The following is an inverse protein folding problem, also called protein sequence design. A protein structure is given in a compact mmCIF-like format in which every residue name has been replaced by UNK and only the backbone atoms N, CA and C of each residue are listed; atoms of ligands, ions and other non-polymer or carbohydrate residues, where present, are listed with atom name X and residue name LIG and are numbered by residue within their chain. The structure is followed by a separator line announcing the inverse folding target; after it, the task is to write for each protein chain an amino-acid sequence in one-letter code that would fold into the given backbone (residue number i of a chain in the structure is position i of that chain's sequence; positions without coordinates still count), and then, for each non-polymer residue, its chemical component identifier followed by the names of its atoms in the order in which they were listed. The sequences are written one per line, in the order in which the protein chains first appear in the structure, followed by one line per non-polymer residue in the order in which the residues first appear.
data_IF_682161674215
#
_entry.id   IF_682161674215
#
_cell.length_a   1.000
_cell.length_b   1.000
_cell.length_c   1.000
_cell.angle_alpha   90.00
_cell.angle_beta   90.00
_cell.angle_gamma   90.00
#
_symmetry.space_group_name_H-M   'P 1'
#
loop_
_entity.id
_entity.type
_entity.pdbx_description
1 polymer ?
#
# COMPACT_ATOMS: atom_id res chain seq x y z
N UNK A 1 -2.08 0.46 6.84
CA UNK A 1 -2.73 -1.03 7.12
C UNK A 1 -1.60 -1.93 6.98
N UNK A 2 -1.52 -2.46 7.76
CA UNK A 2 -0.48 -3.94 7.46
C UNK A 2 -0.76 -4.94 8.81
N UNK A 3 -0.31 -6.21 8.32
CA UNK A 3 -0.24 -7.33 9.29
C UNK A 3 0.95 -8.05 9.18
N UNK A 4 1.40 -9.02 10.61
CA UNK A 4 2.29 -9.79 10.83
C UNK A 4 2.95 -9.90 9.38
N UNK A 5 2.09 -11.36 8.52
CA UNK A 5 2.97 -11.28 7.70
C UNK A 5 3.63 -10.35 6.33
N UNK A 6 2.96 -9.16 6.44
CA UNK A 6 2.80 -8.20 5.70
C UNK A 6 4.26 -7.57 5.97
N UNK A 7 4.43 -7.28 7.08
CA UNK A 7 5.61 -7.09 7.71
C UNK A 7 6.88 -8.15 7.44
N UNK A 8 7.24 -8.96 7.87
CA UNK A 8 7.42 -10.44 7.29
C UNK A 8 7.81 -10.04 5.55
N UNK A 9 6.63 -9.92 4.88
CA UNK A 9 7.08 -10.09 3.68
C UNK A 9 8.17 -8.81 2.88
N UNK A 10 7.75 -7.26 3.88
CA UNK A 10 8.67 -6.35 3.91
C UNK A 10 10.24 -6.23 3.68
N UNK A 11 10.27 -7.22 5.29
CA UNK A 11 11.87 -7.18 5.31
C UNK A 11 12.07 -8.88 4.43
N UNK A 12 11.70 -9.39 4.20
CA UNK A 12 12.40 -10.58 2.93
C UNK A 12 12.09 -9.68 1.75
N UNK A 13 11.81 -9.46 1.00
CA UNK A 13 11.71 -8.14 0.21
C UNK A 13 12.76 -7.41 -0.22
N UNK A 14 13.04 -6.73 1.24
CA UNK A 14 13.94 -5.38 1.19
C UNK A 14 15.07 -6.53 1.52
N UNK A 15 15.75 -7.58 1.87
CA UNK A 15 17.04 -8.26 1.77
C UNK A 15 16.96 -9.03 0.81
N UNK A 16 16.23 -9.24 -0.35
CA UNK A 16 15.94 -9.99 -1.58
C UNK A 16 17.26 -9.75 -2.44
N UNK A 17 18.16 -10.62 -3.02
CA UNK A 17 19.54 -10.23 -3.67
C UNK A 17 19.39 -8.95 -5.04
N UNK A 18 17.93 -9.03 -5.32
CA UNK A 18 18.18 -7.95 -6.73
C UNK A 18 17.84 -6.98 -5.81
N UNK A 19 16.94 -6.43 -4.77
CA UNK A 19 16.88 -5.37 -4.65
C UNK A 19 18.07 -4.76 -3.55
N UNK A 20 18.77 -5.43 -2.46
CA UNK A 20 20.03 -4.76 -2.01
C UNK A 20 21.12 -4.28 -3.07
N UNK A 21 21.35 -5.30 -4.52
CA UNK A 21 22.18 -4.92 -5.51
C UNK A 21 21.45 -4.00 -6.41
N UNK A 22 20.17 -3.86 -5.83
CA UNK A 22 19.38 -2.10 -6.37
C UNK A 22 19.87 -1.16 -5.64
N UNK A 23 19.81 -0.79 -4.22
CA UNK A 23 20.15 0.18 -3.31
C UNK A 23 21.67 0.27 -3.44
N UNK A 24 22.63 -0.93 -3.60
CA UNK A 24 23.41 -0.34 -3.49
C UNK A 24 24.17 0.23 -4.91
N UNK A 25 23.72 0.30 -5.93
CA UNK A 25 23.84 0.85 -7.01
C UNK A 25 23.17 2.78 -6.94
N UNK A 26 21.67 2.58 -6.16
CA UNK A 26 21.65 4.21 -5.88
C UNK A 26 22.48 4.52 -4.87
N UNK A 27 23.78 4.07 -4.33
CA UNK A 27 24.18 4.02 -2.95
C UNK A 27 23.74 4.48 -1.68
N UNK A 28 22.02 4.15 -1.65
CA UNK A 28 21.31 3.78 -0.14
C UNK A 28 21.89 2.27 0.14
N UNK A 29 22.37 2.96 1.69
CA UNK A 29 22.59 1.79 2.70
C UNK A 29 21.37 1.04 3.19
N UNK A 30 21.21 -0.20 3.36
CA UNK A 30 20.14 -0.93 3.42
C UNK A 30 19.59 -0.83 4.62
N UNK A 31 20.85 -0.14 5.80
CA UNK A 31 20.13 0.73 7.13
C UNK A 31 18.99 1.79 6.90
N UNK A 32 19.48 2.34 5.92
CA UNK A 32 18.30 3.44 5.82
C UNK A 32 17.23 2.63 5.58
N UNK A 33 16.88 1.80 4.38
CA UNK A 33 15.41 1.19 4.17
C UNK A 33 15.15 0.23 5.18
N UNK A 34 15.79 0.09 5.89
CA UNK A 34 15.27 -0.83 6.77
C UNK A 34 14.88 0.16 8.18
N UNK A 35 15.34 1.40 8.17
CA UNK A 35 14.57 2.34 9.39
C UNK A 35 13.71 3.08 8.22
N UNK A 36 13.52 3.60 7.13
CA UNK A 36 12.43 3.85 6.68
C UNK A 36 10.76 2.71 7.23
N UNK A 37 11.35 1.47 6.93
CA UNK A 37 9.92 0.15 7.20
C UNK A 37 9.82 0.32 8.66
N UNK A 38 10.66 0.08 9.63
CA UNK A 38 10.36 0.80 11.03
C UNK A 38 9.57 1.97 10.92
N UNK A 39 10.04 3.20 10.58
CA UNK A 39 9.22 4.56 10.94
C UNK A 39 7.50 4.30 10.06
N UNK A 40 7.61 3.22 8.86
CA UNK A 40 6.36 2.88 8.71
C UNK A 40 5.36 2.31 9.23
N UNK A 41 6.11 1.29 10.11
CA UNK A 41 5.38 0.45 11.16
C UNK A 41 4.93 1.26 12.28
N UNK A 42 5.68 1.97 12.63
CA UNK A 42 5.11 3.45 13.94
C UNK A 42 4.17 3.82 13.83
N UNK A 43 3.79 4.36 12.36
CA UNK A 43 2.70 5.00 11.43
C UNK A 43 1.31 3.87 10.98
N UNK A 44 1.73 2.87 11.11
CA UNK A 44 0.72 1.96 10.16
C UNK A 44 -0.20 1.63 11.47
N UNK A 45 -1.04 1.48 11.01
CA UNK A 45 -2.67 0.60 12.02
C UNK A 45 -2.18 -0.60 11.46
N UNK A 46 -1.87 -1.57 12.18
CA UNK A 46 -1.76 -2.79 12.81
C UNK A 46 -2.66 -3.74 12.98
N UNK A 47 -3.21 -4.55 12.16
CA UNK A 47 -4.17 -6.09 12.34
C UNK A 47 -3.40 -7.27 12.75
N UNK A 48 -4.46 -8.10 13.20
CA UNK A 48 -3.32 -9.17 14.61
C UNK A 48 -3.07 -10.07 13.61
N UNK A 49 -3.81 -10.44 12.01
CA UNK A 49 -3.18 -11.44 11.15
C UNK A 49 -3.79 -12.40 11.79
N UNK A 50 -4.91 -12.65 12.26
CA UNK A 50 -5.74 -14.25 12.37
C UNK A 50 -6.71 -14.41 11.25
N UNK A 51 -7.01 -13.82 10.63
CA UNK A 51 -7.87 -13.85 9.75
C UNK A 51 -6.96 -14.66 8.43
N UNK A 52 -8.13 -15.77 8.21
CA UNK A 52 -7.27 -16.24 6.81
C UNK A 52 -8.49 -16.73 5.50
N UNK A 53 -8.17 -16.03 4.06
CA UNK A 53 -8.68 -16.13 3.24
C UNK A 53 -8.20 -17.06 2.00
N UNK A 54 -8.98 -17.22 1.90
CA UNK A 54 -8.75 -17.86 -0.24
C UNK A 54 -9.32 -17.64 -1.13
N UNK A 55 -9.02 -17.35 -1.70
CA UNK A 55 -9.70 -16.30 -2.74
C UNK A 55 -8.62 -16.36 -4.36
N UNK A 56 -7.21 -16.18 -3.89
CA UNK A 56 -6.97 -15.57 -5.25
C UNK A 56 -5.97 -16.86 -5.48
N UNK A 57 -6.81 -18.15 -6.61
CA UNK A 57 -6.12 -19.77 -6.86
C UNK A 57 -4.64 -19.05 -7.28
N UNK A 58 -4.39 -18.33 -8.39
CA UNK A 58 -3.31 -17.70 -9.27
C UNK A 58 -2.54 -17.66 -8.50
N UNK A 59 -2.29 -16.87 -7.42
CA UNK A 59 -1.13 -16.77 -6.53
C UNK A 59 -1.90 -16.57 -4.67
N UNK A 60 -2.07 -17.53 -4.03
CA UNK A 60 -2.62 -18.10 -2.75
C UNK A 60 -1.75 -16.76 -2.09
N UNK A 61 -0.27 -15.98 -2.05
CA UNK A 61 0.12 -15.45 -1.28
C UNK A 61 -0.38 -14.23 -1.13
N UNK A 62 -1.10 -14.07 -2.49
CA UNK A 62 -1.32 -12.48 -2.42
C UNK A 62 -2.81 -12.60 -1.32
N UNK A 63 -3.84 -13.41 -1.45
CA UNK A 63 -4.17 -13.70 -0.15
C UNK A 63 -4.63 -12.94 1.30
N UNK A 64 -3.08 -12.93 1.54
CA UNK A 64 -2.71 -12.25 2.69
C UNK A 64 -3.30 -10.35 2.66
N UNK A 65 -3.22 -9.57 1.78
CA UNK A 65 -3.61 -8.58 1.74
C UNK A 65 -5.11 -8.40 2.11
N UNK A 66 -6.03 -9.39 0.97
CA UNK A 66 -7.28 -9.68 1.43
C UNK A 66 -7.44 -9.68 3.42
N UNK A 67 -7.09 -10.40 4.00
CA UNK A 67 -7.22 -11.19 4.93
C UNK A 67 -7.13 -10.28 5.76
N UNK A 68 -5.50 -8.84 5.51
CA UNK A 68 -5.65 -7.98 6.05
C UNK A 68 -6.53 -6.87 6.24
N UNK A 69 -6.77 -6.54 5.18
CA UNK A 69 -7.82 -5.85 4.09
C UNK A 69 -9.28 -5.81 4.96
N UNK A 70 -9.83 -7.06 5.34
CA UNK A 70 -11.31 -7.78 6.01
C UNK A 70 -10.89 -7.76 7.44
N UNK A 71 -9.45 -7.53 7.95
CA UNK A 71 -9.66 -8.16 9.85
C UNK A 71 -9.44 -6.59 10.21
N UNK A 72 -8.82 -5.54 9.68
CA UNK A 72 -8.80 -3.86 9.66
C UNK A 72 -9.87 -3.33 9.16
N UNK A 73 -11.16 -3.61 8.84
CA UNK A 73 -12.21 -3.12 8.10
C UNK A 73 -12.45 -2.13 6.95
N UNK A 74 -10.96 -2.08 6.11
CA UNK A 74 -10.54 -1.19 5.26
C UNK A 74 -11.58 -1.35 3.81
N UNK A 75 -12.08 0.31 3.53
CA UNK A 75 -12.65 0.23 2.06
C UNK A 75 -12.23 0.17 1.03
N UNK A 76 -10.86 0.10 1.26
CA UNK A 76 -10.20 0.03 -0.14
C UNK A 76 -8.67 -0.83 -0.09
N UNK A 77 -8.75 -1.43 -1.05
CA UNK A 77 -6.84 -1.79 -1.39
C UNK A 77 -6.65 -1.37 -2.46
N UNK A 78 -5.47 -0.33 -2.30
CA UNK A 78 -4.80 0.11 -3.45
C UNK A 78 -3.52 -0.77 -3.76
N UNK A 79 -3.72 -1.00 -5.01
CA UNK A 79 -2.42 -2.12 -5.53
C UNK A 79 -2.32 -1.87 -6.71
N UNK A 80 -1.16 -2.27 -7.63
CA UNK A 80 -0.83 -2.40 -8.70
C UNK A 80 -0.66 -3.88 -9.16
N UNK A 81 -1.23 -4.90 -8.55
CA UNK A 81 -0.91 -6.40 -8.81
C UNK A 81 -1.75 -6.10 -9.66
N UNK A 82 -1.93 -7.45 -10.55
CA UNK A 82 -2.94 -8.08 -11.49
C UNK A 82 -3.79 -9.20 -11.33
N UNK A 83 -3.35 -10.28 -10.00
CA UNK A 83 -4.25 -10.65 -9.29
C UNK A 83 -4.86 -10.35 -8.49
N UNK A 84 -4.00 -9.55 -7.92
CA UNK A 84 -5.32 -8.81 -6.46
C UNK A 84 -6.37 -8.02 -7.30
N UNK A 85 -6.00 -7.22 -8.11
CA UNK A 85 -7.32 -5.96 -9.22
C UNK A 85 -8.28 -7.13 -10.59
N UNK A 86 -7.66 -8.18 -10.31
CA UNK A 86 -8.65 -9.36 -10.64
C UNK A 86 -9.83 -9.63 -10.15
N UNK A 87 -9.77 -9.60 -9.31
CA UNK A 87 -10.83 -9.60 -7.69
C UNK A 87 -11.76 -8.76 -7.73
N UNK A 88 -11.24 -7.29 -8.30
CA UNK A 88 -12.32 -5.91 -7.63
C UNK A 88 -12.69 -5.99 -6.60
N UNK A 89 -13.51 -6.35 -6.16
CA UNK A 89 -14.16 -6.12 -5.07
C UNK A 89 -14.00 -7.22 -4.00
N UNK A 90 -13.80 -7.20 -2.73
CA UNK A 90 -14.06 -8.91 -1.68
C UNK A 90 -14.59 -8.41 -0.31
N UNK A 91 -15.79 -8.99 -0.72
CA UNK A 91 -16.63 -8.65 1.09
C UNK A 91 -17.02 -6.61 1.20
N UNK A 92 -17.30 -6.07 0.09
CA UNK A 92 -17.40 -5.08 0.09
C UNK A 92 -15.75 -4.07 -0.13
N UNK A 93 -14.82 -4.48 0.35
CA UNK A 93 -13.32 -3.97 0.07
C UNK A 93 -13.47 -3.73 -1.10
N UNK A 94 -13.46 -2.92 -1.62
CA UNK A 94 -13.30 -2.33 -3.48
C UNK A 94 -11.02 -2.13 -3.83
N UNK A 95 -10.67 -3.02 -4.67
CA UNK A 95 -9.66 -3.16 -5.23
C UNK A 95 -9.27 -2.15 -6.29
N UNK A 96 -8.49 -1.13 -6.52
CA UNK A 96 -8.24 0.03 -7.05
C UNK A 96 -6.59 -0.30 -7.46
N UNK A 97 -6.31 0.52 -8.63
CA UNK A 97 -5.33 1.14 -8.59
C UNK A 97 -4.84 2.14 -8.13
N UNK A 98 -3.80 2.60 -7.88
CA UNK A 98 -3.19 3.75 -6.84
C UNK A 98 -3.76 5.01 -8.06
N UNK A 99 -3.57 5.24 -9.36
CA UNK A 99 -4.28 6.02 -10.15
C UNK A 99 -5.90 6.13 -9.77
N UNK A 100 -6.65 5.08 -9.78
CA UNK A 100 -8.19 5.38 -9.88
C UNK A 100 -8.70 5.85 -8.50
N UNK A 101 -7.57 5.04 -7.10
CA UNK A 101 -7.71 5.81 -5.98
C UNK A 101 -7.95 7.56 -5.99
N UNK A 102 -7.00 7.88 -6.13
CA UNK A 102 -6.27 9.31 -6.26
C UNK A 102 -7.64 9.87 -6.97
N UNK A 103 -7.91 9.48 -8.44
CA UNK A 103 -9.31 9.89 -8.81
C UNK A 103 -10.20 10.02 -8.12
N UNK A 104 -11.22 9.44 -7.52
CA UNK A 104 -11.66 9.97 -6.51
C UNK A 104 -12.23 10.80 -5.81
N UNK A 105 -11.18 11.19 -5.11
CA UNK A 105 -11.02 12.84 -4.36
C UNK A 105 -10.80 14.06 -5.15
N UNK A 106 -10.96 14.19 -6.47
CA UNK A 106 -10.18 15.24 -7.81
C UNK A 106 -12.04 15.69 -7.81
N UNK A 107 -12.77 15.02 -7.01
CA UNK A 107 -13.47 15.94 -6.70
C UNK A 107 -13.92 16.90 -5.83
N UNK A 108 -13.51 16.74 -4.60
CA UNK A 108 -13.22 17.63 -3.63
C UNK A 108 -11.98 18.96 -3.56
N UNK A 109 -11.27 18.46 -4.55
CA UNK A 109 -10.01 19.68 -4.51
C UNK A 109 -10.27 20.46 -5.85
N UNK A 110 -10.24 21.77 -5.45
CA UNK A 110 -10.93 23.05 -6.43
C UNK A 110 -9.13 22.86 -7.20
N UNK A 111 -9.59 23.24 -8.19
CA UNK A 111 -8.35 22.99 -9.62
C UNK A 111 -6.67 23.90 -9.18
N UNK A 112 -6.03 23.03 -9.07
CA UNK A 112 -4.17 23.70 -8.63
C UNK A 112 -4.02 24.30 -10.50
N UNK A 113 -3.12 25.41 -10.20
CA UNK A 113 -3.36 26.36 -9.38
C UNK A 113 -3.87 27.15 -8.97
N UNK A 114 -4.15 27.42 -7.36
CA UNK A 114 -5.51 28.45 -6.61
C UNK A 114 -4.77 30.00 -7.70
N UNK A 115 -6.10 30.56 -8.17
CA UNK A 115 -5.85 31.71 -8.69
C UNK A 115 -5.09 32.73 -8.14
N UNK A 116 -4.05 33.09 -8.57
CA UNK A 116 -3.08 33.85 -7.83
C UNK A 116 -3.60 35.35 -6.92
N UNK A 117 -4.80 36.02 -8.01
CA UNK A 117 -5.20 36.76 -7.28
C UNK A 117 -6.14 36.96 -5.97
N UNK A 118 -6.18 35.87 -5.49
CA UNK A 118 -6.81 36.00 -4.30
C UNK A 118 -5.88 36.20 -2.50
N UNK A 119 -4.55 36.22 -2.80
CA UNK A 119 -3.57 36.68 -1.80
C UNK A 119 -3.12 37.79 -1.81
N UNK A 120 -2.78 38.18 -2.48
CA UNK A 120 -2.08 40.01 -2.72
C UNK A 120 -3.14 41.01 -3.00
N UNK A 121 -3.62 41.45 -2.14
CA UNK A 121 -4.56 42.98 -2.29
C UNK A 121 -5.81 42.40 -1.08
N UNK A 122 -5.70 43.39 0.03
CA UNK A 122 -5.37 45.07 0.01
C UNK A 122 -5.46 44.78 1.70
#
# INVERSE_FOLDING_TARGET
MVSPEIIKEYWRVLHYPKIVKRLEKMGIPISTAESILKNFNEIATVTLGDLEVKVIADDPTDDKFLSCAVEGEADFIVSGDDHLLSVKEFQGIRILTPQAFLEMNVREYPSWPPDSNRWYGN
#
